data_IF_627132910152
#
_entry.id   IF_627132910152
#
_cell.length_a   1.000
_cell.length_b   1.000
_cell.length_c   1.000
_cell.angle_alpha   90.00
_cell.angle_beta   90.00
_cell.angle_gamma   90.00
#
_symmetry.space_group_name_H-M   'P 1'
#
loop_
_entity.id
_entity.type
_entity.pdbx_description
1 polymer ?
#
# COMPACT_ATOMS: atom_id res chain seq x y z
N UNK A 1 25.15 -19.87 24.59
CA UNK A 1 24.65 -20.31 24.84
C UNK A 1 24.45 -21.72 25.83
N UNK A 2 25.12 -21.92 26.86
CA UNK A 2 25.91 -23.55 27.19
C UNK A 2 24.59 -24.18 27.01
N UNK A 3 24.70 -25.54 26.82
CA UNK A 3 23.93 -26.76 26.81
C UNK A 3 23.42 -26.76 28.44
N UNK A 4 23.91 -26.43 28.94
CA UNK A 4 23.29 -26.51 30.70
C UNK A 4 22.14 -25.20 30.72
N UNK A 5 21.90 -24.09 30.10
CA UNK A 5 21.05 -22.73 29.66
C UNK A 5 20.23 -23.52 29.35
N UNK A 6 20.03 -24.07 27.95
CA UNK A 6 19.28 -24.64 26.90
C UNK A 6 18.66 -25.79 27.78
N UNK A 7 18.93 -26.62 28.47
CA UNK A 7 17.80 -27.61 29.15
C UNK A 7 17.13 -26.50 30.23
N UNK A 8 17.97 -25.76 31.20
CA UNK A 8 17.17 -25.09 32.41
C UNK A 8 15.75 -24.32 31.90
N UNK A 9 15.95 -23.71 30.48
CA UNK A 9 14.96 -22.85 29.60
C UNK A 9 14.03 -24.17 29.54
N UNK A 10 14.59 -25.27 28.72
CA UNK A 10 13.54 -26.79 28.71
C UNK A 10 12.79 -26.77 30.30
N UNK A 11 13.09 -26.95 31.09
CA UNK A 11 12.81 -27.42 32.04
C UNK A 11 11.79 -25.93 32.76
N UNK A 12 11.94 -25.13 32.94
CA UNK A 12 11.35 -23.90 33.87
C UNK A 12 9.87 -23.40 32.31
N UNK A 13 10.50 -23.55 31.14
CA UNK A 13 9.38 -22.86 30.37
C UNK A 13 8.56 -23.62 29.46
N UNK A 14 9.12 -25.00 29.49
CA UNK A 14 8.39 -26.09 28.45
C UNK A 14 7.25 -27.10 28.95
N UNK A 15 6.75 -27.53 28.82
CA UNK A 15 5.34 -28.47 29.70
C UNK A 15 5.06 -29.49 28.86
N UNK A 16 4.45 -30.80 28.83
CA UNK A 16 4.40 -32.14 28.65
C UNK A 16 5.70 -32.40 27.98
N UNK A 17 5.29 -33.19 26.28
CA UNK A 17 5.90 -33.69 25.42
C UNK A 17 7.53 -32.80 25.30
N UNK A 18 6.80 -31.43 25.22
CA UNK A 18 8.58 -30.78 25.08
C UNK A 18 9.28 -30.71 26.43
N UNK A 19 8.79 -31.03 27.01
CA UNK A 19 9.80 -30.70 28.40
C UNK A 19 10.52 -32.13 28.43
N UNK A 20 10.27 -33.22 27.40
CA UNK A 20 11.20 -34.42 27.45
C UNK A 20 11.97 -34.25 26.86
N UNK A 21 12.41 -33.36 25.55
CA UNK A 21 12.79 -33.22 24.71
C UNK A 21 14.64 -33.43 25.21
N UNK A 22 15.51 -33.98 25.10
CA UNK A 22 16.78 -34.40 24.82
C UNK A 22 17.61 -33.76 24.63
N UNK A 23 17.74 -33.80 23.00
CA UNK A 23 18.20 -32.92 22.04
C UNK A 23 18.21 -31.41 22.16
N UNK A 24 19.48 -30.74 22.27
CA UNK A 24 19.49 -29.24 22.65
C UNK A 24 19.11 -28.88 21.59
N UNK A 25 19.16 -28.74 19.89
CA UNK A 25 18.87 -28.22 18.68
C UNK A 25 17.70 -28.07 18.65
N UNK A 26 16.83 -29.39 18.61
CA UNK A 26 14.94 -29.16 18.82
C UNK A 26 14.51 -28.55 20.43
N UNK A 27 15.39 -28.25 21.32
CA UNK A 27 14.96 -27.45 22.26
C UNK A 27 14.93 -26.11 22.08
N UNK A 28 16.06 -25.93 21.00
CA UNK A 28 15.70 -24.25 20.78
C UNK A 28 14.85 -23.85 19.50
N UNK A 29 14.97 -25.07 18.85
CA UNK A 29 13.86 -25.00 17.53
C UNK A 29 12.12 -24.62 18.30
N UNK A 30 12.54 -25.43 18.99
CA UNK A 30 10.61 -25.35 20.07
C UNK A 30 10.74 -23.69 20.76
N UNK A 31 11.91 -23.68 21.29
CA UNK A 31 11.69 -22.17 21.70
C UNK A 31 11.71 -20.93 20.63
N UNK A 32 12.10 -21.08 19.72
CA UNK A 32 12.50 -20.25 18.86
C UNK A 32 11.20 -19.75 18.13
N UNK A 33 10.20 -20.80 17.86
CA UNK A 33 8.67 -21.10 17.71
C UNK A 33 7.68 -20.35 18.25
N UNK A 34 8.08 -20.40 19.74
CA UNK A 34 7.52 -19.40 20.74
C UNK A 34 7.20 -18.15 20.48
N UNK A 35 5.56 -17.75 20.73
CA UNK A 35 5.19 -16.22 19.93
C UNK A 35 6.32 -15.35 21.24
N UNK A 36 7.20 -14.54 20.49
CA UNK A 36 7.94 -13.06 21.49
C UNK A 36 6.49 -12.53 22.07
N UNK A 37 6.21 -12.25 23.24
CA UNK A 37 4.89 -12.01 23.66
C UNK A 37 5.40 -12.29 25.65
N UNK A 38 4.93 -11.44 26.47
CA UNK A 38 4.83 -11.76 27.86
C UNK A 38 4.26 -13.46 28.24
N UNK A 39 5.41 -14.26 28.37
CA UNK A 39 5.23 -15.34 28.75
C UNK A 39 6.61 -16.28 29.37
N UNK A 40 6.38 -16.87 30.01
CA UNK A 40 7.59 -17.97 30.92
C UNK A 40 8.55 -17.67 30.07
N UNK A 41 8.21 -18.33 28.83
CA UNK A 41 9.99 -19.29 28.35
C UNK A 41 10.92 -17.16 27.59
N UNK A 42 9.61 -16.24 27.42
CA UNK A 42 10.32 -14.74 27.12
C UNK A 42 10.67 -14.43 27.99
N UNK A 43 10.41 -14.25 29.61
CA UNK A 43 10.42 -13.22 30.57
C UNK A 43 11.91 -14.06 31.19
N UNK A 44 11.76 -15.36 31.22
CA UNK A 44 13.20 -16.19 31.43
C UNK A 44 14.61 -15.91 30.24
N UNK A 45 14.20 -15.51 29.16
CA UNK A 45 15.43 -15.61 28.37
C UNK A 45 15.57 -13.98 28.45
N UNK A 46 14.72 -12.97 29.01
CA UNK A 46 15.24 -11.43 29.58
C UNK A 46 16.42 -11.64 30.72
N UNK A 47 15.42 -12.22 31.67
CA UNK A 47 16.60 -12.58 32.54
C UNK A 47 17.80 -12.89 32.63
N UNK A 48 18.05 -13.96 32.07
CA UNK A 48 19.60 -15.01 30.69
C UNK A 48 19.88 -13.33 30.45
N UNK A 49 19.62 -13.22 30.05
CA UNK A 49 20.61 -11.86 28.94
C UNK A 49 20.43 -10.70 29.41
N UNK A 50 19.87 -10.51 30.71
CA UNK A 50 20.28 -9.03 31.56
C UNK A 50 19.10 -7.81 30.63
N UNK A 51 18.44 -8.24 30.03
CA UNK A 51 17.21 -7.25 29.29
C UNK A 51 16.03 -6.98 30.29
N UNK A 52 15.86 -5.32 30.19
CA UNK A 52 14.66 -5.42 31.16
C UNK A 52 13.41 -5.75 30.82
N UNK A 53 12.44 -6.54 31.54
CA UNK A 53 11.06 -6.54 31.21
C UNK A 53 10.04 -5.94 30.40
N UNK A 54 10.39 -4.69 30.23
CA UNK A 54 10.00 -3.36 29.56
C UNK A 54 9.83 -3.72 27.93
N UNK A 55 11.00 -4.14 27.66
CA UNK A 55 11.37 -4.63 26.11
C UNK A 55 9.71 -5.36 25.89
N UNK A 56 9.35 -6.01 26.21
CA UNK A 56 7.75 -7.04 26.14
C UNK A 56 6.75 -5.96 26.82
N UNK A 57 6.61 -4.54 27.07
CA UNK A 57 5.92 -3.90 27.33
C UNK A 57 5.91 -3.39 26.05
N UNK A 58 5.48 -3.44 25.02
CA UNK A 58 5.09 -3.11 23.96
C UNK A 58 4.03 -2.12 24.42
N UNK A 59 4.22 -1.02 24.82
CA UNK A 59 3.12 0.14 24.86
C UNK A 59 2.22 -0.50 24.21
N UNK A 60 0.98 -0.81 24.58
CA UNK A 60 -0.15 -1.15 24.04
C UNK A 60 -0.15 0.52 23.39
N UNK A 61 0.22 0.78 22.10
CA UNK A 61 -0.31 1.89 21.66
C UNK A 61 -1.75 1.87 21.34
N UNK A 62 -2.44 2.21 22.45
CA UNK A 62 -4.03 2.53 22.67
C UNK A 62 -4.36 3.72 22.06
N UNK A 63 -3.24 4.72 21.76
CA UNK A 63 -3.68 5.83 20.94
C UNK A 63 -4.59 5.37 20.05
N UNK A 64 -5.66 6.21 20.70
CA UNK A 64 -6.65 6.57 19.89
C UNK A 64 -5.68 6.98 18.58
N UNK A 65 -6.35 7.07 17.24
CA UNK A 65 -5.64 8.01 16.32
C UNK A 65 -6.73 8.97 16.27
N UNK A 66 -6.20 10.07 17.04
CA UNK A 66 -6.62 11.61 16.82
C UNK A 66 -6.00 11.69 14.74
N UNK A 67 -6.94 12.46 13.88
CA UNK A 67 -6.46 12.19 12.93
C UNK A 67 -5.38 13.57 13.09
N UNK A 68 -4.31 13.35 12.52
CA UNK A 68 -3.45 14.32 12.14
C UNK A 68 -4.17 15.43 11.32
N UNK A 69 -3.75 16.40 11.54
CA UNK A 69 -4.60 17.80 10.86
C UNK A 69 -3.30 18.40 10.36
N UNK A 70 -2.91 18.05 8.72
CA UNK A 70 -2.02 18.62 8.53
C UNK A 70 -2.56 19.97 7.35
N UNK A 71 -1.66 21.13 7.48
CA UNK A 71 -1.82 22.08 6.86
C UNK A 71 -0.85 22.81 5.95
N UNK A 72 -1.33 23.53 4.63
CA UNK A 72 -0.16 24.03 4.22
C UNK A 72 0.89 24.37 4.52
N UNK A 73 2.10 24.35 3.70
CA UNK A 73 3.44 25.48 4.72
C UNK A 73 3.95 25.68 3.27
N UNK A 74 5.03 26.71 3.34
CA UNK A 74 6.08 27.35 1.96
C UNK A 74 7.14 25.79 1.46
N UNK A 75 6.70 24.72 1.68
CA UNK A 75 7.56 23.76 0.98
C UNK A 75 7.71 23.35 -0.27
N UNK A 76 8.94 23.77 -0.97
CA UNK A 76 9.17 23.42 -2.40
C UNK A 76 9.27 21.27 -2.32
N UNK A 77 8.46 21.27 -3.03
CA UNK A 77 8.52 19.56 -3.47
C UNK A 77 8.13 19.11 -4.79
N UNK A 78 8.09 19.58 -6.20
CA UNK A 78 7.86 19.82 -7.54
C UNK A 78 7.97 18.30 -8.12
N UNK A 79 7.26 17.94 -9.05
CA UNK A 79 7.64 16.37 -9.94
C UNK A 79 8.62 17.01 -10.76
N UNK A 80 8.87 15.92 -11.13
CA UNK A 80 9.83 15.48 -12.74
C UNK A 80 9.25 15.75 -13.93
N UNK A 81 9.41 16.15 -15.14
CA UNK A 81 8.37 16.01 -16.02
C UNK A 81 8.00 14.70 -16.52
N UNK A 82 8.29 13.70 -16.61
CA UNK A 82 7.69 12.68 -16.96
C UNK A 82 6.70 12.40 -15.79
N UNK A 83 7.06 12.52 -14.00
CA UNK A 83 6.27 12.38 -13.28
C UNK A 83 4.76 13.03 -13.53
N UNK A 84 5.10 14.57 -13.47
CA UNK A 84 4.01 15.27 -14.22
C UNK A 84 3.75 14.66 -15.35
N UNK A 85 3.69 14.30 -16.35
CA UNK A 85 2.89 13.83 -17.28
C UNK A 85 2.10 12.09 -17.24
N UNK A 86 2.58 11.41 -16.25
CA UNK A 86 1.69 10.15 -15.50
C UNK A 86 0.89 10.76 -14.99
N UNK A 87 0.92 11.93 -13.59
CA UNK A 87 -0.28 12.73 -13.08
C UNK A 87 -1.11 13.61 -14.44
N UNK A 88 -0.92 14.11 -15.27
CA UNK A 88 -1.77 14.55 -16.03
C UNK A 88 -2.31 13.33 -16.92
N UNK A 89 -2.13 12.45 -16.97
CA UNK A 89 -2.82 11.21 -17.27
C UNK A 89 -4.06 10.44 -16.68
N UNK A 90 -3.38 10.43 -15.29
CA UNK A 90 -4.24 10.16 -14.20
C UNK A 90 -5.34 10.75 -14.26
N UNK A 91 -4.97 12.09 -14.05
CA UNK A 91 -6.30 12.91 -13.46
C UNK A 91 -7.09 13.19 -14.65
N UNK A 92 -7.02 12.73 -15.52
CA UNK A 92 -7.91 12.92 -17.10
C UNK A 92 -8.70 12.18 -17.14
N UNK A 93 -8.29 11.11 -16.52
CA UNK A 93 -9.39 9.62 -16.46
C UNK A 93 -9.94 9.95 -14.77
N UNK A 94 -9.30 10.47 -13.97
CA UNK A 94 -10.20 10.84 -12.64
C UNK A 94 -11.52 11.60 -13.26
N UNK A 95 -11.29 12.43 -13.95
CA UNK A 95 -12.28 13.50 -13.70
C UNK A 95 -13.03 13.53 -15.47
N UNK A 96 -12.92 11.95 -15.67
CA UNK A 96 -14.19 11.79 -16.93
C UNK A 96 -15.71 11.56 -16.51
N UNK A 97 -16.52 11.54 -17.39
CA UNK A 97 -17.58 11.31 -16.49
C UNK A 97 -18.27 9.54 -16.30
N UNK A 98 -17.42 8.91 -16.47
CA UNK A 98 -17.12 7.42 -15.65
C UNK A 98 -17.83 7.14 -14.87
N UNK A 99 -18.29 6.37 -14.47
CA UNK A 99 -19.19 6.52 -12.92
C UNK A 99 -17.79 5.18 -11.84
N UNK A 100 -17.27 4.58 -12.34
CA UNK A 100 -16.21 3.48 -11.63
C UNK A 100 -14.74 3.60 -12.79
N UNK A 101 -14.23 4.62 -12.33
CA UNK A 101 -12.68 4.75 -12.92
C UNK A 101 -11.73 3.68 -12.40
N UNK A 102 -11.25 2.28 -13.03
CA UNK A 102 -10.55 1.61 -13.02
C UNK A 102 -8.67 1.75 -13.84
N UNK A 103 -7.69 2.09 -12.99
CA UNK A 103 -6.60 1.85 -13.99
C UNK A 103 -5.43 1.42 -12.86
N UNK A 104 -4.36 0.78 -13.81
CA UNK A 104 -3.06 0.25 -13.33
C UNK A 104 -1.94 1.43 -13.57
N UNK A 105 -0.92 1.84 -12.68
CA UNK A 105 0.10 2.97 -12.74
C UNK A 105 1.01 1.95 -12.87
N UNK A 106 1.96 1.96 -13.55
CA UNK A 106 2.75 1.17 -13.63
C UNK A 106 4.09 2.26 -14.05
N UNK A 107 5.20 2.64 -12.89
CA UNK A 107 6.17 3.51 -12.71
C UNK A 107 7.69 2.18 -12.25
N UNK A 108 8.66 2.34 -12.71
CA UNK A 108 9.44 1.57 -11.94
C UNK A 108 10.12 2.02 -10.22
N UNK A 109 10.63 1.26 -9.90
CA UNK A 109 11.43 1.19 -8.74
C UNK A 109 12.22 2.86 -8.87
N UNK A 110 12.19 3.55 -7.90
CA UNK A 110 13.38 4.37 -7.69
C UNK A 110 13.00 5.38 -8.49
N UNK A 111 11.51 5.78 -9.64
CA UNK A 111 11.08 6.75 -10.21
C UNK A 111 9.95 7.69 -9.19
N UNK A 112 9.68 7.15 -8.18
CA UNK A 112 9.09 8.43 -7.41
C UNK A 112 7.68 7.96 -7.47
N UNK A 113 7.14 7.02 -7.83
CA UNK A 113 5.90 6.29 -7.64
C UNK A 113 5.18 6.97 -6.84
N UNK A 114 5.18 6.95 -5.60
CA UNK A 114 4.73 7.56 -4.43
C UNK A 114 4.15 8.82 -4.07
N UNK A 115 5.53 9.31 -4.65
CA UNK A 115 5.52 11.08 -4.73
C UNK A 115 4.20 11.76 -6.04
N UNK A 116 4.53 11.26 -6.93
CA UNK A 116 3.61 11.18 -8.22
C UNK A 116 2.25 10.95 -7.69
N UNK A 117 2.00 10.06 -7.19
CA UNK A 117 0.69 9.73 -6.82
C UNK A 117 0.16 10.36 -5.82
N UNK A 118 0.84 10.89 -4.47
CA UNK A 118 0.43 11.73 -3.52
C UNK A 118 0.31 13.34 -4.47
N UNK A 119 1.15 13.38 -5.27
CA UNK A 119 0.50 14.67 -6.27
C UNK A 119 -0.99 14.51 -6.51
N UNK A 120 -0.89 13.68 -7.27
CA UNK A 120 -2.27 13.40 -7.97
C UNK A 120 -3.43 12.96 -6.77
N UNK A 121 -3.26 12.82 -5.68
CA UNK A 121 -4.48 12.37 -4.50
C UNK A 121 -4.57 14.26 -4.09
N UNK A 122 -3.34 14.89 -3.97
CA UNK A 122 -3.78 16.18 -3.58
C UNK A 122 -4.31 17.06 -4.51
N UNK A 123 -3.94 16.77 -5.57
CA UNK A 123 -4.70 17.62 -6.66
C UNK A 123 -6.51 17.14 -6.75
N UNK A 124 -6.52 15.59 -6.54
CA UNK A 124 -7.83 15.10 -6.44
C UNK A 124 -8.78 15.50 -5.21
N UNK A 125 -8.13 15.73 -4.09
CA UNK A 125 -8.77 16.17 -3.03
C UNK A 125 -9.15 17.82 -2.95
N UNK A 126 -8.24 18.48 -3.50
CA UNK A 126 -8.83 19.81 -3.70
C UNK A 126 -9.43 20.33 -4.62
N UNK A 127 -9.32 19.82 -6.14
CA UNK A 127 -10.38 20.19 -7.26
C UNK A 127 -11.36 19.24 -7.44
N UNK A 128 -11.57 17.68 -7.05
CA UNK A 128 -12.29 16.96 -7.72
C UNK A 128 -13.15 16.70 -6.63
N UNK A 129 -12.85 16.45 -5.61
CA UNK A 129 -14.01 15.81 -4.21
C UNK A 129 -14.19 17.15 -3.70
N UNK A 130 -13.43 17.97 -3.61
CA UNK A 130 -13.37 19.38 -2.94
C UNK A 130 -13.48 19.55 -1.13
N UNK A 131 -12.61 18.00 -0.80
CA UNK A 131 -12.42 17.53 0.66
C UNK A 131 -13.86 16.85 1.30
N UNK A 132 -14.57 17.05 0.18
CA UNK A 132 -15.66 15.71 0.34
C UNK A 132 -15.37 14.31 0.67
N UNK A 133 -15.64 13.56 1.56
CA UNK A 133 -15.06 12.09 1.36
C UNK A 133 -13.55 11.59 1.61
N UNK A 134 -13.41 10.41 1.33
CA UNK A 134 -11.43 9.87 1.48
C UNK A 134 -11.16 9.45 0.51
N UNK A 135 -9.94 9.68 0.76
CA UNK A 135 -8.84 8.69 -0.46
C UNK A 135 -8.66 7.96 0.64
N UNK A 136 -8.43 6.41 0.31
CA UNK A 136 -7.89 5.22 1.02
C UNK A 136 -6.69 4.86 0.23
N UNK A 137 -5.41 5.01 1.33
CA UNK A 137 -4.18 4.34 0.50
C UNK A 137 -4.14 2.88 1.16
N UNK A 138 -3.92 1.96 0.45
CA UNK A 138 -3.25 0.82 0.95
C UNK A 138 -2.48 0.14 0.50
N UNK A 139 -1.84 0.05 1.45
CA UNK A 139 -0.78 -0.96 1.79
C UNK A 139 -0.39 -2.05 2.73
N UNK A 140 0.47 -2.89 2.07
CA UNK A 140 0.53 -4.53 2.75
C UNK A 140 1.61 -4.21 4.40
N UNK A 141 2.67 -3.36 4.23
CA UNK A 141 3.65 -3.20 5.82
C UNK A 141 3.18 -1.59 6.05
N UNK A 142 3.91 -1.59 7.31
CA UNK A 142 3.62 -0.12 8.55
C UNK A 142 4.88 0.46 7.53
N UNK A 143 6.07 0.07 7.12
CA UNK A 143 6.83 1.04 6.72
C UNK A 143 6.34 1.56 5.62
N UNK A 144 6.03 0.49 4.63
CA UNK A 144 5.15 2.01 3.29
C UNK A 144 3.88 2.23 3.44
N UNK A 145 3.26 2.02 4.66
CA UNK A 145 2.22 3.17 5.33
C UNK A 145 2.99 4.62 5.73
N UNK A 146 3.66 4.06 6.45
CA UNK A 146 4.61 5.20 7.16
C UNK A 146 5.29 6.75 6.09
N UNK A 147 5.66 5.91 5.19
CA UNK A 147 6.76 6.34 3.84
C UNK A 147 5.94 7.03 2.91
N UNK A 148 4.16 6.56 2.90
CA UNK A 148 3.38 7.26 1.90
C UNK A 148 3.16 8.21 2.86
N UNK A 149 2.85 8.29 3.94
CA UNK A 149 2.00 9.31 5.02
C UNK A 149 2.91 10.21 5.08
N UNK A 150 4.77 10.23 5.09
CA UNK A 150 5.18 11.11 5.16
C UNK A 150 5.56 11.87 3.89
N UNK A 151 5.35 11.02 2.99
CA UNK A 151 5.46 11.98 1.28
C UNK A 151 4.20 12.60 1.21
N UNK A 152 3.05 11.91 1.41
CA UNK A 152 1.70 12.73 1.30
C UNK A 152 2.04 14.27 2.43
N UNK A 153 2.06 13.87 3.68
CA UNK A 153 2.76 15.38 4.49
C UNK A 153 3.19 15.99 3.65
N UNK A 154 4.52 16.07 2.96
CA UNK A 154 5.48 16.92 2.20
C UNK A 154 4.88 17.25 1.13
N UNK A 155 4.19 16.73 0.60
CA UNK A 155 3.18 17.17 -1.11
C UNK A 155 2.30 18.02 -0.31
N UNK A 156 1.47 17.80 0.92
CA UNK A 156 0.42 18.44 1.08
C UNK A 156 1.06 19.64 1.63
N UNK A 157 1.67 20.01 2.50
CA UNK A 157 2.57 21.23 2.77
C UNK A 157 2.80 21.84 1.51
N UNK A 158 3.12 21.52 0.24
CA UNK A 158 3.75 22.08 -0.98
C UNK A 158 2.60 22.26 -1.81
N UNK A 159 1.30 21.72 -1.86
CA UNK A 159 -0.09 21.78 -2.87
C UNK A 159 -1.56 21.61 -2.36
N UNK A 160 -1.38 21.60 -0.69
CA UNK A 160 -2.46 21.87 0.00
C UNK A 160 -3.17 22.71 -0.26
N UNK A 161 -4.56 23.20 0.11
CA UNK A 161 -5.44 23.75 0.35
C UNK A 161 -5.89 23.93 1.70
N UNK A 162 -5.49 24.35 2.48
CA UNK A 162 -5.96 24.61 3.66
C UNK A 162 -5.57 22.65 4.97
N UNK A 163 -6.84 22.94 5.35
CA UNK A 163 -6.38 22.01 6.32
C UNK A 163 -7.27 20.57 6.23
N UNK A 164 -6.19 19.20 6.18
CA UNK A 164 -6.93 18.13 5.99
C UNK A 164 -6.42 17.45 6.99
N UNK A 165 -7.47 16.32 7.45
CA UNK A 165 -7.47 15.16 8.39
C UNK A 165 -6.72 14.04 7.26
N UNK A 166 -5.68 13.21 8.54
CA UNK A 166 -5.11 11.97 7.52
C UNK A 166 -5.01 11.18 8.41
N UNK A 167 -5.30 10.20 8.24
CA UNK A 167 -6.02 9.23 9.58
C UNK A 167 -5.30 7.68 9.35
N UNK A 168 -4.52 7.39 10.04
CA UNK A 168 -3.90 6.05 10.33
C UNK A 168 -4.22 5.16 10.75
N UNK A 169 -4.44 4.31 10.18
CA UNK A 169 -5.65 2.59 10.37
C UNK A 169 -4.62 1.60 10.01
N UNK A 170 -3.32 1.10 10.69
CA UNK A 170 -2.32 0.46 10.67
C UNK A 170 -2.49 -0.07 12.06
N UNK A 171 -1.42 -1.50 12.27
CA UNK A 171 -1.22 -1.84 13.51
C UNK A 171 -1.93 -2.27 14.55
N UNK A 172 -2.24 -1.67 15.61
CA UNK A 172 -3.24 -1.25 17.12
C UNK A 172 -4.02 0.39 16.72
N UNK A 173 -3.73 0.87 15.35
CA UNK A 173 -4.21 2.29 15.31
C UNK A 173 -5.73 1.78 15.01
N UNK A 174 -7.03 2.57 14.90
CA UNK A 174 -8.18 2.45 14.72
C UNK A 174 -9.14 4.14 14.80
N UNK A 175 -9.80 4.30 14.11
CA UNK A 175 -10.95 5.01 14.35
C UNK A 175 -12.03 5.08 15.40
N UNK A 176 -12.07 5.97 15.95
CA UNK A 176 -13.20 6.18 17.23
C UNK A 176 -14.62 6.45 17.12
N UNK A 177 -14.02 8.07 16.14
CA UNK A 177 -15.88 8.61 15.91
C UNK A 177 -16.34 8.54 14.29
N UNK A 178 -16.98 7.09 14.25
CA UNK A 178 -17.30 6.62 13.08
C UNK A 178 -18.43 7.50 12.95
N UNK A 179 -19.38 8.11 13.57
CA UNK A 179 -20.33 8.47 13.84
C UNK A 179 -20.41 10.17 12.55
N UNK A 180 -19.30 10.80 12.76
CA UNK A 180 -19.17 11.76 11.28
C UNK A 180 -18.54 11.14 10.45
N UNK A 181 -19.15 12.06 9.16
CA UNK A 181 -18.33 11.94 8.11
C UNK A 181 -16.87 11.81 7.92
N UNK A 182 -16.03 11.17 7.40
CA UNK A 182 -14.96 11.00 7.15
C UNK A 182 -14.57 11.95 5.73
N UNK A 183 -13.77 12.68 6.21
CA UNK A 183 -13.24 13.63 4.52
C UNK A 183 -11.43 13.62 4.84
N UNK A 184 -10.79 13.48 3.95
CA UNK A 184 -9.39 13.55 3.45
C UNK A 184 -8.63 12.32 3.43
N UNK A 185 -8.01 11.93 3.96
CA UNK A 185 -6.84 10.60 3.29
C UNK A 185 -6.81 9.78 4.92
N UNK A 186 -6.73 8.44 4.35
CA UNK A 186 -6.99 7.27 5.15
C UNK A 186 -5.66 6.14 4.61
N UNK A 187 -4.63 6.22 5.79
CA UNK A 187 -3.85 5.14 5.32
C UNK A 187 -3.96 3.84 6.27
N UNK A 188 -4.12 2.65 5.25
CA UNK A 188 -4.93 1.63 5.86
C UNK A 188 -3.96 0.50 5.26
N UNK A 189 -3.41 -0.46 6.58
CA UNK A 189 -2.90 -1.43 6.45
C UNK A 189 -4.08 -2.60 5.91
N UNK A 190 -3.23 -3.55 4.61
CA UNK A 190 -4.15 -5.06 4.04
C UNK A 190 -4.91 -5.45 5.06
N UNK A 191 -3.66 -6.15 6.12
CA UNK A 191 -4.25 -6.72 7.63
C UNK A 191 -5.19 -6.07 7.86
N UNK A 192 -5.33 -5.15 8.34
CA UNK A 192 -6.09 -4.21 9.04
C UNK A 192 -7.56 -4.45 8.56
N UNK A 193 -7.25 -4.08 7.25
CA UNK A 193 -8.33 -3.64 6.39
C UNK A 193 -9.44 -5.32 6.23
N UNK A 194 -8.42 -5.96 6.45
CA UNK A 194 -9.12 -7.72 6.11
C UNK A 194 -9.98 -7.93 7.59
N UNK A 195 -9.33 -7.58 8.68
CA UNK A 195 -9.69 -7.96 9.86
C UNK A 195 -10.52 -6.40 10.08
N UNK A 196 -10.93 -5.49 9.65
CA UNK A 196 -12.54 -4.27 9.24
C UNK A 196 -13.46 -4.77 9.11
N UNK A 197 -13.17 -5.50 8.02
CA UNK A 197 -14.64 -6.31 7.39
C UNK A 197 -14.88 -7.29 8.12
N UNK A 198 -14.11 -8.32 8.85
CA UNK A 198 -14.56 -9.44 9.37
C UNK A 198 -15.09 -8.55 10.46
N UNK A 199 -14.74 -8.25 11.42
CA UNK A 199 -15.03 -7.53 12.88
C UNK A 199 -15.32 -6.33 12.95
N UNK A 200 -15.70 -5.40 12.21
CA UNK A 200 -16.03 -4.01 12.82
C UNK A 200 -16.60 -3.69 11.29
N UNK A 201 -18.47 -3.95 10.75
CA UNK A 201 -18.95 -4.14 9.79
C UNK A 201 -19.35 -2.51 10.49
N UNK A 202 -19.39 -1.96 11.44
CA UNK A 202 -19.50 -0.39 11.18
C UNK A 202 -18.45 0.78 10.81
N UNK A 203 -17.24 0.36 10.84
CA UNK A 203 -15.91 0.89 10.39
C UNK A 203 -15.87 1.02 9.24
N UNK A 204 -16.71 -0.47 8.39
CA UNK A 204 -15.81 -0.92 7.33
C UNK A 204 -17.17 -0.21 6.25
N UNK A 205 -18.50 0.44 6.79
CA UNK A 205 -19.83 0.62 6.42
C UNK A 205 -19.34 2.06 6.31
N UNK A 206 -19.02 2.79 6.93
CA UNK A 206 -18.74 4.25 7.12
C UNK A 206 -17.34 4.27 6.38
N UNK A 207 -16.42 3.23 6.54
CA UNK A 207 -15.18 3.61 4.90
C UNK A 207 -16.00 3.47 3.40
N UNK A 208 -16.55 3.05 3.69
CA UNK A 208 -17.13 2.34 2.19
C UNK A 208 -18.02 3.60 1.82
N UNK A 209 -18.69 4.28 2.84
CA UNK A 209 -19.78 5.57 2.13
C UNK A 209 -19.11 6.81 2.04
N UNK A 210 -17.80 6.86 2.63
CA UNK A 210 -17.04 8.16 2.81
C UNK A 210 -15.79 8.04 1.11
N UNK A 211 -15.51 6.37 1.41
CA UNK A 211 -14.29 6.61 0.39
C UNK A 211 -14.75 6.91 -1.25
N UNK A 212 -13.80 7.60 -2.07
CA UNK A 212 -13.89 8.25 -3.46
C UNK A 212 -12.95 7.85 -4.12
N UNK A 213 -11.85 7.63 -3.85
CA UNK A 213 -11.07 7.12 -4.19
C UNK A 213 -10.44 5.80 -3.49
N UNK A 214 -9.46 4.97 -3.97
CA UNK A 214 -9.14 3.65 -3.90
C UNK A 214 -7.28 4.10 -4.52
N UNK A 215 -6.30 3.91 -3.54
CA UNK A 215 -4.59 3.54 -4.21
C UNK A 215 -4.51 2.10 -3.91
N UNK A 216 -4.75 1.38 -3.93
CA UNK A 216 -3.55 0.29 -3.70
C UNK A 216 -2.04 0.21 -4.13
N UNK A 217 -1.09 0.13 -3.18
CA UNK A 217 0.47 0.36 -3.59
C UNK A 217 1.01 -1.43 -3.72
N UNK A 218 2.03 -1.39 -4.68
CA UNK A 218 1.96 -2.87 -4.98
C UNK A 218 1.40 -3.53 -5.03
N UNK A 219 0.61 -3.22 -6.45
CA UNK A 219 -1.08 -3.46 -7.10
C UNK A 219 -0.55 -5.28 -7.16
N UNK A 220 0.37 -5.98 -7.73
CA UNK A 220 0.49 -7.25 -7.75
C UNK A 220 -0.03 -7.94 -6.69
N UNK A 221 0.29 -7.48 -5.38
CA UNK A 221 -0.23 -8.20 -4.63
C UNK A 221 -1.99 -8.20 -4.22
N UNK A 222 -2.28 -7.49 -4.99
CA UNK A 222 -3.94 -7.82 -5.13
C UNK A 222 -4.77 -8.79 -6.03
N UNK A 223 -3.95 -9.68 -6.61
CA UNK A 223 -4.54 -10.85 -6.75
C UNK A 223 -5.18 -12.03 -6.19
N UNK A 224 -4.64 -11.76 -4.81
CA UNK A 224 -4.89 -13.16 -3.82
C UNK A 224 -7.41 -13.02 -3.80
N UNK A 225 -7.50 -13.74 -4.10
CA UNK A 225 -8.86 -13.83 -4.35
C UNK A 225 -9.84 -13.02 -2.52
N UNK A 226 -9.40 -13.27 -1.50
CA UNK A 226 -9.47 -12.37 -0.40
C UNK A 226 -9.15 -10.96 -0.62
N UNK A 227 -8.16 -10.84 -0.57
CA UNK A 227 -8.19 -9.12 -1.24
C UNK A 227 -9.07 -8.65 -1.97
N UNK A 228 -9.29 -9.39 -3.15
CA UNK A 228 -10.34 -8.81 -4.16
C UNK A 228 -11.61 -8.63 -4.03
N UNK A 229 -12.13 -9.69 -3.15
CA UNK A 229 -13.09 -9.49 -2.46
C UNK A 229 -13.69 -8.11 -1.56
N UNK A 230 -12.43 -7.79 -0.98
CA UNK A 230 -12.92 -6.75 0.00
C UNK A 230 -12.72 -5.50 -0.65
N UNK A 231 -11.66 -5.25 -1.76
CA UNK A 231 -11.43 -4.28 -2.24
C UNK A 231 -12.57 -3.99 -3.41
N UNK A 232 -13.44 -5.20 -3.91
CA UNK A 232 -14.94 -4.78 -4.57
C UNK A 232 -15.77 -4.92 -3.93
N UNK A 233 -15.72 -4.94 -2.33
CA UNK A 233 -17.05 -4.75 -1.18
C UNK A 233 -17.09 -2.86 -0.98
N UNK A 234 -15.23 -2.35 -0.82
CA UNK A 234 -15.30 -0.81 -0.62
C UNK A 234 -15.78 -0.23 -2.13
N UNK A 235 -15.34 -0.93 -3.75
CA UNK A 235 -15.95 -0.52 -4.76
C UNK A 235 -17.50 -0.03 -4.79
N UNK A 236 -18.51 -1.14 -4.05
CA UNK A 236 -19.79 -1.19 -3.87
C UNK A 236 -20.31 0.06 -3.68
N UNK A 237 -20.80 1.07 -4.74
CA UNK A 237 -21.23 2.00 -4.13
C UNK A 237 -23.00 2.04 -3.66
N UNK A 238 -23.16 2.99 -2.87
CA UNK A 238 -24.23 2.57 -2.11
C UNK A 238 -25.09 3.65 -2.61
N UNK A 239 -26.72 3.16 -3.47
CA UNK A 239 -27.49 4.12 -4.18
C UNK A 239 -27.41 5.60 -3.85
N UNK A 240 -27.49 6.39 -4.76
CA UNK A 240 -27.42 8.03 -4.75
C UNK A 240 -25.83 8.22 -4.41
N UNK A 241 -24.82 7.61 -4.14
CA UNK A 241 -23.28 8.11 -4.71
C UNK A 241 -22.62 8.06 -6.10
N UNK A 242 -22.17 8.87 -5.86
CA UNK A 242 -21.52 9.33 -7.68
C UNK A 242 -19.92 9.22 -7.48
N UNK A 243 -19.57 8.70 -8.39
CA UNK A 243 -17.81 8.71 -9.02
C UNK A 243 -17.07 8.09 -7.80
N UNK A 244 -16.31 6.29 -8.04
CA UNK A 244 -15.26 6.02 -7.40
C UNK A 244 -14.48 5.15 -8.11
N UNK A 245 -12.87 5.71 -7.65
CA UNK A 245 -11.89 5.25 -8.82
C UNK A 245 -10.96 4.44 -7.80
N UNK A 246 -10.63 3.35 -8.60
CA UNK A 246 -9.68 1.99 -8.20
C UNK A 246 -8.05 2.71 -8.94
N UNK A 247 -7.07 2.49 -8.18
CA UNK A 247 -5.73 2.78 -9.16
C UNK A 247 -4.87 1.93 -8.34
N UNK A 248 -4.26 1.06 -9.05
CA UNK A 248 -3.36 -0.01 -8.76
C UNK A 248 -2.09 0.79 -9.19
N UNK A 249 -0.88 0.63 -7.97
CA UNK A 249 0.20 1.37 -8.73
C UNK A 249 1.27 0.03 -8.33
N UNK A 250 2.38 -0.02 -9.72
CA UNK A 250 3.25 -1.34 -9.62
C UNK A 250 4.24 -0.92 -10.14
N UNK A 251 5.78 -1.10 -9.39
CA UNK A 251 6.63 -1.31 -10.37
C UNK A 251 6.64 -2.52 -11.21
N UNK A 252 6.44 -3.62 -11.31
CA UNK A 252 6.19 -4.88 -12.11
C UNK A 252 4.66 -5.36 -12.72
N UNK A 253 4.07 -4.62 -13.67
CA UNK A 253 2.72 -4.52 -14.27
C UNK A 253 2.26 -6.07 -14.41
N UNK A 254 3.46 -7.15 -14.66
CA UNK A 254 2.92 -8.74 -15.12
C UNK A 254 4.22 -9.45 -13.95
N UNK A 255 3.71 -10.10 -13.46
CA UNK A 255 4.43 -11.15 -12.95
C UNK A 255 5.21 -12.45 -14.00
N UNK A 256 6.32 -12.58 -14.01
CA UNK A 256 6.51 -13.85 -14.93
C UNK A 256 5.76 -14.00 -16.04
N UNK A 257 6.32 -14.04 -17.67
CA UNK A 257 5.46 -14.84 -18.54
C UNK A 257 4.74 -16.27 -18.70
N UNK A 258 4.96 -16.53 -17.30
CA UNK A 258 4.27 -18.49 -17.12
C UNK A 258 3.53 -18.09 -16.39
N UNK A 259 2.35 -16.88 -15.79
CA UNK A 259 1.31 -16.83 -15.08
C UNK A 259 0.82 -15.98 -15.63
N UNK A 260 0.02 -16.40 -16.93
CA UNK A 260 -1.15 -15.63 -17.27
C UNK A 260 -2.15 -15.50 -16.86
N UNK A 261 -2.60 -15.95 -15.54
CA UNK A 261 -4.06 -16.47 -15.20
C UNK A 261 -4.25 -14.94 -14.32
N UNK A 262 -2.70 -14.77 -13.10
CA UNK A 262 -2.85 -14.15 -12.30
C UNK A 262 -2.65 -12.45 -12.42
N UNK A 263 -2.60 -12.82 -13.99
CA UNK A 263 -1.88 -11.14 -14.72
C UNK A 263 -3.04 -10.73 -15.36
N UNK A 264 -4.03 -11.56 -15.66
CA UNK A 264 -5.30 -11.71 -16.48
C UNK A 264 -6.50 -10.74 -15.18
N UNK A 265 -6.21 -11.23 -13.95
CA UNK A 265 -7.12 -11.19 -12.87
C UNK A 265 -6.93 -9.59 -12.08
N UNK A 266 -5.08 -9.40 -12.42
CA UNK A 266 -4.74 -8.06 -11.94
C UNK A 266 -5.41 -7.02 -12.93
N UNK A 267 -5.35 -7.52 -14.19
CA UNK A 267 -5.89 -6.39 -15.00
C UNK A 267 -7.16 -5.89 -15.14
N UNK A 268 -7.93 -7.46 -14.87
CA UNK A 268 -9.54 -7.26 -14.78
C UNK A 268 -9.89 -6.21 -13.88
N UNK A 269 -8.67 -6.94 -13.07
CA UNK A 269 -9.11 -5.76 -11.43
C UNK A 269 -9.13 -3.97 -11.33
N UNK A 270 -8.23 -4.04 -12.43
CA UNK A 270 -8.07 -1.90 -12.68
C UNK A 270 -8.54 -1.93 -13.91
N UNK A 271 -9.49 -2.69 -14.40
CA UNK A 271 -10.45 -2.15 -16.09
C UNK A 271 -9.51 -1.87 -16.65
N UNK A 272 -9.00 -3.29 -17.53
CA UNK A 272 -7.71 -3.21 -18.50
C UNK A 272 -7.16 -1.69 -18.88
N UNK A 273 -6.78 -0.88 -17.83
CA UNK A 273 -6.33 0.43 -17.88
C UNK A 273 -5.26 0.37 -17.61
N UNK A 274 -3.96 0.89 -18.37
CA UNK A 274 -2.43 0.54 -17.91
C UNK A 274 -1.89 2.19 -18.18
N UNK A 275 -1.68 2.86 -17.28
CA UNK A 275 -0.85 4.28 -17.26
C UNK A 275 0.60 3.89 -17.13
N UNK A 276 1.59 3.90 -18.32
CA UNK A 276 2.93 3.90 -18.36
C UNK A 276 3.39 5.53 -18.28
N UNK A 277 4.31 5.52 -18.72
CA UNK A 277 5.76 5.90 -19.79
C UNK A 277 5.72 5.16 -21.21
N UNK A 278 5.68 5.37 -22.20
CA UNK A 278 5.63 5.17 -23.47
C UNK A 278 7.19 5.26 -24.15
N UNK A 279 8.01 4.61 -24.85
CA UNK A 279 9.15 4.91 -25.39
C UNK A 279 9.52 6.17 -26.21
N UNK A 280 8.25 6.71 -26.71
CA UNK A 280 8.50 8.13 -27.62
C UNK A 280 8.61 9.08 -26.22
N UNK A 281 8.09 8.95 -24.88
CA UNK A 281 8.05 10.12 -23.76
C UNK A 281 9.53 9.86 -23.33
N UNK A 282 9.87 8.45 -22.90
CA UNK A 282 10.86 8.34 -23.04
C UNK A 282 12.38 8.77 -23.55
N UNK A 283 12.20 9.05 -24.71
CA UNK A 283 13.59 9.80 -25.73
C UNK A 283 12.81 11.20 -25.68
N UNK A 284 11.78 11.58 -25.41
CA UNK A 284 11.59 12.86 -25.05
C UNK A 284 11.89 13.32 -23.98
N UNK A 285 12.17 12.59 -22.53
CA UNK A 285 12.05 13.12 -21.34
C UNK A 285 14.05 12.24 -21.50
N UNK A 286 14.85 13.37 -21.47
CA UNK A 286 16.07 13.03 -21.24
C UNK A 286 16.80 12.61 -20.08
N UNK A 287 16.60 10.76 -20.79
CA UNK A 287 16.91 10.15 -19.84
C UNK A 287 18.29 10.36 -18.92
N UNK A 288 18.81 10.73 -19.98
CA UNK A 288 20.26 11.31 -18.88
C UNK A 288 20.24 11.40 -17.64
N UNK A 289 19.04 12.93 -18.01
CA UNK A 289 18.83 13.52 -16.67
C UNK A 289 18.19 12.39 -15.25
N UNK A 290 17.42 11.38 -15.59
CA UNK A 290 16.85 10.49 -15.44
C UNK A 290 17.87 9.40 -14.35
N UNK A 291 19.05 9.40 -15.09
CA UNK A 291 20.00 8.11 -14.95
C UNK A 291 21.12 9.40 -14.20
N UNK A 292 21.33 10.35 -14.18
CA UNK A 292 22.43 11.55 -13.63
C UNK A 292 21.77 11.53 -12.24
N UNK A 293 20.32 11.37 -11.75
CA UNK A 293 19.79 11.76 -10.67
C UNK A 293 19.45 10.60 -9.79
N UNK A 294 20.26 9.36 -10.34
CA UNK A 294 19.70 8.21 -10.09
C UNK A 294 18.54 7.77 -9.50
N UNK A 295 17.72 7.88 -10.37
CA UNK A 295 16.05 8.11 -10.41
C UNK A 295 15.39 6.64 -10.61
N UNK A 296 16.58 6.36 -11.87
CA UNK A 296 16.10 5.00 -12.52
C UNK A 296 17.79 3.73 -12.84
N UNK A 297 17.25 2.84 -12.55
CA UNK A 297 18.13 1.88 -12.64
C UNK A 297 18.59 1.28 -14.16
N UNK A 298 19.69 1.14 -14.81
CA UNK A 298 19.51 0.91 -15.78
C UNK A 298 18.65 -0.51 -16.60
N UNK A 299 18.49 -1.75 -15.81
CA UNK A 299 17.86 -2.74 -15.54
C UNK A 299 16.32 -2.50 -15.90
N UNK A 300 16.17 -1.39 -15.00
CA UNK A 300 14.73 -1.28 -15.08
C UNK A 300 14.19 -0.21 -16.43
N UNK A 301 14.61 0.60 -16.77
CA UNK A 301 15.00 0.62 -17.99
C UNK A 301 14.98 0.20 -19.45
N UNK A 302 15.47 -0.67 -19.35
CA UNK A 302 14.98 -2.23 -19.97
C UNK A 302 14.16 -2.76 -20.12
N UNK A 303 13.76 -2.95 -18.42
CA UNK A 303 12.61 -3.81 -18.43
C UNK A 303 11.36 -3.41 -18.84
N UNK A 304 11.45 -1.89 -18.97
CA UNK A 304 10.32 -1.01 -19.53
C UNK A 304 10.02 -1.23 -20.90
N UNK A 305 10.63 -1.34 -21.96
CA UNK A 305 11.14 -1.95 -23.03
C UNK A 305 10.55 -2.91 -23.68
N UNK A 306 10.65 -4.01 -22.45
CA UNK A 306 10.16 -5.54 -23.02
C UNK A 306 8.90 -6.13 -22.07
N UNK A 307 8.66 -5.34 -21.12
CA UNK A 307 8.09 -5.79 -20.18
C UNK A 307 6.51 -6.15 -20.00
N UNK A 308 5.77 -6.11 -20.91
CA UNK A 308 4.30 -6.05 -21.29
C UNK A 308 3.84 -7.45 -22.30
N UNK A 309 3.00 -8.12 -21.69
CA UNK A 309 2.14 -8.93 -21.68
C UNK A 309 0.92 -8.27 -21.57
N UNK A 310 0.53 -7.77 -23.15
CA UNK A 310 -0.85 -7.58 -23.00
C UNK A 310 -2.34 -8.84 -22.61
N UNK A 311 -3.02 -8.48 -22.17
CA UNK A 311 -3.60 -10.14 -21.63
C UNK A 311 -4.39 -10.76 -23.38
N UNK A 312 -4.51 -9.49 -24.33
CA UNK A 312 -5.40 -10.48 -25.36
C UNK A 312 -5.06 -9.90 -27.04
N UNK A 313 -4.54 -11.02 -27.60
CA UNK A 313 -4.44 -10.41 -29.12
C UNK A 313 -6.06 -10.35 -29.55
N UNK A 314 -7.00 -10.41 -29.15
CA UNK A 314 -8.26 -10.22 -29.07
C UNK A 314 -8.58 -8.08 -29.14
N UNK A 315 -7.77 -7.76 -28.63
CA UNK A 315 -7.89 -6.17 -29.07
C UNK A 315 -7.75 -5.89 -30.29
N UNK A 316 -7.51 -6.59 -31.17
CA UNK A 316 -7.23 -5.84 -32.95
C UNK A 316 -6.21 -5.21 -32.56
N UNK A 317 -4.80 -5.00 -31.80
CA UNK A 317 -3.25 -4.58 -32.17
C UNK A 317 -3.77 -3.14 -31.50
N UNK A 318 -4.59 -2.33 -31.07
CA UNK A 318 -4.60 -1.23 -30.85
C UNK A 318 -4.55 -1.75 -29.11
N UNK A 319 -3.43 -1.15 -28.63
CA UNK A 319 -3.45 -0.98 -27.25
C UNK A 319 -4.59 0.07 -26.84
N UNK A 320 -5.59 -0.19 -25.81
CA UNK A 320 -6.53 0.68 -25.12
C UNK A 320 -5.76 1.97 -24.50
N UNK A 321 -4.19 1.92 -24.40
CA UNK A 321 -3.65 2.54 -23.77
C UNK A 321 -2.25 3.65 -24.36
N UNK A 322 -2.31 3.64 -25.56
CA UNK A 322 -1.58 3.94 -25.85
C UNK A 322 -0.37 3.40 -27.28
N UNK A 323 -1.38 2.36 -27.51
CA UNK A 323 -0.25 1.09 -28.30
C UNK A 323 1.10 0.49 -28.13
N UNK A 324 0.74 -0.10 -26.83
CA UNK A 324 1.93 -0.90 -26.51
C UNK A 324 2.04 -2.33 -26.82
N UNK A 325 2.42 -2.18 -27.96
CA UNK A 325 2.94 -3.93 -28.59
C UNK A 325 4.30 -3.91 -28.38
N UNK A 326 4.83 -4.48 -27.77
CA UNK A 326 6.05 -5.11 -27.93
C UNK A 326 6.24 -6.11 -29.03
N UNK A 327 6.59 -6.03 -29.97
CA UNK A 327 6.96 -6.49 -31.09
C UNK A 327 8.54 -7.65 -30.58
#
# INVERSE_FOLDING_TARGET
MKESDIFEIRDVCLSGNERNQKDPLKVIEIIANKPWKKNAVTEHLLKLWNVPETVLDKEKDTTVIENEILAPDEQFYELLDYQYYIKQRVLNNLNSEHLLERMLVHMPTGTGKTKTTMHIITNYINFTIKKQGIVIWIAHTTELLQQAYDTFESVWKHLGDGKINAYKLWGTKTIENINQPLNGIVFLGLSKLMSIADSKPALYERLKRDCRLIVFDEAHKAAAKKTQKVIEGLMRMPAGYENRALIGLTATPGRTTEDTYDNNLLTNMFGNKLIYIDSTILNQINLGRLKALNTVAEAEVTRWRYGYIYPSDDVGGQDVVGNYRIG
#
